data_IF_330698928029
#
_entry.id   IF_330698928029
#
_cell.length_a   1.000
_cell.length_b   1.000
_cell.length_c   1.000
_cell.angle_alpha   90.00
_cell.angle_beta   90.00
_cell.angle_gamma   90.00
#
_symmetry.space_group_name_H-M   'P 1'
#
loop_
_entity.id
_entity.type
_entity.pdbx_description
1 polymer ?
#
# COMPACT_ATOMS: atom_id res chain seq x y z
N UNK A 1 -16.35 9.09 -0.40
CA UNK A 1 -15.24 8.07 -0.23
C UNK A 1 -13.74 8.96 -0.18
N UNK A 2 -13.26 8.31 1.32
CA UNK A 2 -11.86 8.62 1.56
C UNK A 2 -10.49 7.65 0.65
N UNK A 3 -9.62 8.08 -0.15
CA UNK A 3 -8.80 7.45 -0.53
C UNK A 3 -7.69 8.38 -0.49
N UNK A 4 -6.46 7.21 -0.72
CA UNK A 4 -4.98 7.90 -0.29
C UNK A 4 -4.15 7.38 -1.19
N UNK A 5 -3.03 8.32 -1.92
CA UNK A 5 -2.34 8.51 -2.95
C UNK A 5 -1.36 7.19 -2.50
N UNK A 6 -0.84 6.38 -3.86
CA UNK A 6 -0.07 5.77 -3.17
C UNK A 6 1.24 6.33 -2.90
N UNK A 7 2.27 7.58 -2.96
CA UNK A 7 2.97 8.30 -2.90
C UNK A 7 2.68 8.95 -1.17
N UNK A 8 1.93 9.03 -1.15
CA UNK A 8 0.90 9.52 0.46
C UNK A 8 1.66 8.20 1.66
N UNK A 9 0.65 6.93 1.15
CA UNK A 9 0.93 6.21 2.28
C UNK A 9 2.41 5.53 2.50
N UNK A 10 3.34 5.98 0.95
CA UNK A 10 4.78 5.45 0.74
C UNK A 10 5.46 6.52 1.68
N UNK A 11 5.04 7.50 1.75
CA UNK A 11 6.03 8.26 2.78
C UNK A 11 5.34 8.14 4.28
N UNK A 12 4.32 7.78 4.92
CA UNK A 12 3.59 7.34 5.61
C UNK A 12 4.27 6.20 6.52
N UNK A 13 4.14 5.15 5.89
CA UNK A 13 5.04 3.80 5.80
C UNK A 13 6.69 3.95 5.98
N UNK A 14 7.14 5.58 5.97
CA UNK A 14 8.24 5.64 6.13
C UNK A 14 8.42 6.31 7.42
N UNK A 15 7.60 7.49 7.58
CA UNK A 15 7.53 8.19 8.89
C UNK A 15 6.91 7.83 10.56
N UNK A 16 6.13 6.79 10.02
CA UNK A 16 5.27 7.10 11.53
C UNK A 16 5.02 5.36 11.81
N UNK A 17 5.78 5.10 12.59
CA UNK A 17 6.35 3.59 13.06
C UNK A 17 4.86 2.91 13.81
N UNK A 18 4.12 3.02 13.06
CA UNK A 18 2.68 1.46 12.95
C UNK A 18 1.17 2.35 13.10
N UNK A 19 1.30 3.69 12.55
CA UNK A 19 0.14 4.15 12.86
C UNK A 19 -0.86 3.69 11.94
N UNK A 20 -0.79 3.31 10.78
CA UNK A 20 -1.41 2.44 9.71
C UNK A 20 -1.29 1.10 9.17
N UNK A 21 -2.50 0.65 9.16
CA UNK A 21 -2.99 -0.97 8.85
C UNK A 21 -2.59 -1.00 7.27
N UNK A 22 -1.97 -1.76 6.69
CA UNK A 22 -2.33 -2.33 4.84
C UNK A 22 -3.09 -3.31 5.12
N UNK A 23 -4.06 -3.28 4.75
CA UNK A 23 -4.91 -4.41 4.38
C UNK A 23 -5.18 -4.82 2.87
N UNK A 24 -4.18 -6.30 2.85
CA UNK A 24 -4.75 -6.34 1.17
C UNK A 24 -5.53 -7.64 1.25
N UNK A 25 -6.77 -7.86 0.42
CA UNK A 25 -8.06 -8.25 0.54
C UNK A 25 -7.49 -9.64 -1.10
N UNK A 26 -6.58 -9.04 -1.94
CA UNK A 26 -6.41 -10.26 -3.08
C UNK A 26 -6.10 -11.62 -2.38
N UNK A 27 -6.28 -12.42 -3.18
CA UNK A 27 -5.72 -13.64 -3.24
C UNK A 27 -4.62 -13.80 -2.30
N UNK A 28 -4.08 -14.82 -1.59
CA UNK A 28 -3.27 -15.14 -0.85
C UNK A 28 -1.62 -15.47 -1.89
N UNK A 29 -2.32 -16.24 -2.92
CA UNK A 29 -0.93 -16.40 -4.16
C UNK A 29 -0.48 -14.99 -4.98
N UNK A 30 -1.55 -13.94 -5.38
CA UNK A 30 -0.88 -12.49 -5.42
C UNK A 30 -0.23 -11.72 -4.01
N UNK A 31 -0.75 -12.02 -3.29
CA UNK A 31 0.35 -11.40 -2.29
C UNK A 31 1.42 -11.71 -1.45
N UNK A 32 1.48 -13.46 -2.20
CA UNK A 32 2.63 -14.00 -1.76
C UNK A 32 3.62 -13.65 -2.87
N UNK A 33 3.06 -13.29 -4.34
CA UNK A 33 3.86 -13.30 -4.93
C UNK A 33 4.79 -12.02 -4.97
N UNK A 34 3.73 -10.82 -4.64
CA UNK A 34 3.99 -9.70 -4.14
C UNK A 34 3.53 -8.51 -3.56
N UNK A 35 3.47 -7.85 -2.25
CA UNK A 35 2.75 -6.90 -1.64
C UNK A 35 3.24 -6.03 -1.32
N UNK A 36 2.64 -5.02 -0.63
CA UNK A 36 3.26 -3.84 0.16
C UNK A 36 4.12 -4.10 1.31
N UNK A 37 5.36 -3.90 1.53
CA UNK A 37 5.70 -4.32 2.67
C UNK A 37 5.38 -3.76 4.32
N UNK A 38 5.16 -4.93 5.41
CA UNK A 38 4.19 -4.60 5.83
C UNK A 38 3.03 -4.92 6.14
N UNK A 39 2.14 -5.08 4.84
CA UNK A 39 0.95 -5.00 4.77
C UNK A 39 0.37 -6.87 5.39
N UNK A 40 -1.06 -6.64 5.67
CA UNK A 40 -1.24 -7.56 6.08
C UNK A 40 -1.89 -8.29 5.58
N UNK A 41 -2.63 -9.55 4.70
CA UNK A 41 -3.22 -10.35 3.70
C UNK A 41 -4.56 -10.84 4.56
N UNK A 42 -5.85 -10.41 4.25
CA UNK A 42 -7.00 -11.40 4.04
C UNK A 42 -7.91 -11.38 3.19
N UNK A 43 -7.73 -12.79 3.08
CA UNK A 43 -8.15 -13.19 1.48
C UNK A 43 -9.54 -13.05 2.02
N UNK A 44 -10.49 -12.31 0.96
CA UNK A 44 -11.72 -11.70 0.91
C UNK A 44 -12.21 -11.41 -0.19
N UNK A 45 -11.15 -11.36 -1.28
CA UNK A 45 -11.52 -10.91 -2.51
C UNK A 45 -12.96 -11.27 -3.37
N UNK A 46 -13.32 -12.90 -3.03
CA UNK A 46 -14.53 -13.44 -4.16
C UNK A 46 -15.19 -13.40 -3.27
N UNK A 47 -15.28 -13.00 -1.77
CA UNK A 47 -16.53 -13.16 -1.04
C UNK A 47 -17.16 -11.78 -1.34
N UNK A 48 -16.12 -10.45 -1.88
CA UNK A 48 -16.68 -8.81 -1.79
C UNK A 48 -16.77 -8.92 -3.00
N UNK A 49 -16.35 -9.57 -4.17
CA UNK A 49 -17.17 -9.89 -5.23
C UNK A 49 -18.56 -10.55 -5.14
N UNK A 50 -18.83 -11.69 -4.82
CA UNK A 50 -19.77 -11.73 -5.10
C UNK A 50 -21.21 -11.63 -3.94
N UNK A 51 -20.60 -11.55 -3.07
CA UNK A 51 -21.40 -11.56 -1.52
C UNK A 51 -20.68 -10.46 -0.27
N UNK A 52 -20.88 -9.44 -0.63
CA UNK A 52 -19.97 -8.57 0.55
C UNK A 52 -20.22 -8.20 1.75
N UNK A 53 -21.79 -8.95 1.77
CA UNK A 53 -22.31 -8.48 3.33
C UNK A 53 -21.45 -9.86 3.98
N UNK A 54 -21.23 -11.03 3.27
CA UNK A 54 -20.62 -12.08 4.45
C UNK A 54 -19.08 -11.49 4.93
N UNK A 55 -18.59 -11.13 3.99
CA UNK A 55 -16.82 -10.29 4.59
C UNK A 55 -16.68 -9.65 5.71
N UNK A 56 -18.10 -9.41 6.11
CA UNK A 56 -17.84 -8.55 7.70
C UNK A 56 -17.44 -9.71 8.61
N UNK A 57 -17.38 -10.66 8.59
CA UNK A 57 -17.09 -12.32 9.67
C UNK A 57 -15.55 -11.99 9.25
N UNK A 58 -14.48 -12.06 8.39
CA UNK A 58 -13.33 -12.11 7.81
C UNK A 58 -13.01 -10.58 8.22
N UNK A 59 -13.51 -9.87 8.98
CA UNK A 59 -12.74 -8.07 8.58
C UNK A 59 -13.18 -7.60 10.40
N UNK A 60 -13.23 -8.52 11.42
CA UNK A 60 -13.53 -8.38 12.77
C UNK A 60 -12.94 -8.02 13.39
N UNK A 61 -11.43 -8.95 13.26
CA UNK A 61 -10.31 -8.81 14.25
C UNK A 61 -9.11 -7.82 13.94
N UNK A 62 -9.31 -6.77 13.72
CA UNK A 62 -8.20 -5.66 12.96
C UNK A 62 -8.41 -4.77 13.95
N UNK A 63 -7.31 -3.98 14.50
CA UNK A 63 -6.70 -2.71 15.23
C UNK A 63 -7.52 -1.83 15.26
N UNK A 64 -8.13 -1.29 15.79
CA UNK A 64 -9.41 -0.26 15.75
C UNK A 64 -8.79 0.97 16.16
N UNK A 65 -7.39 0.88 16.48
CA UNK A 65 -6.51 2.36 16.67
C UNK A 65 -5.97 3.25 15.90
N UNK A 66 -5.84 2.33 14.53
CA UNK A 66 -5.22 2.72 13.19
C UNK A 66 -6.22 2.78 12.24
N UNK A 67 -5.36 3.66 11.27
CA UNK A 67 -6.62 4.06 9.98
C UNK A 67 -5.72 2.77 9.18
N UNK A 68 -6.82 1.90 8.33
CA UNK A 68 -6.90 1.06 7.49
C UNK A 68 -6.57 1.41 5.96
N UNK A 69 -5.87 1.35 5.55
CA UNK A 69 -5.43 0.99 3.73
C UNK A 69 -5.63 -0.16 3.43
N UNK A 70 -7.19 -0.19 2.56
CA UNK A 70 -7.64 -1.60 2.01
C UNK A 70 -6.78 -1.39 0.70
N UNK A 71 -6.74 -2.64 -0.09
CA UNK A 71 -6.00 -2.46 -0.85
C UNK A 71 -6.32 -4.01 -2.00
N UNK A 72 -6.60 -3.70 -3.37
CA UNK A 72 -6.66 -4.89 -4.26
C UNK A 72 -5.80 -4.81 -5.45
N UNK A 73 -5.89 -5.09 -6.49
CA UNK A 73 -5.40 -5.10 -7.66
C UNK A 73 -5.39 -4.10 -8.09
N UNK A 74 -6.41 -3.65 -8.53
CA UNK A 74 -7.35 -2.24 -9.46
C UNK A 74 -7.75 -0.99 -8.24
N UNK A 75 -7.53 -1.24 -7.07
CA UNK A 75 -8.34 0.02 -6.27
C UNK A 75 -10.26 -0.10 -6.43
N UNK A 76 -10.90 -1.09 -7.07
CA UNK A 76 -12.30 -1.51 -6.99
C UNK A 76 -12.46 -2.15 -6.46
N UNK A 77 -12.18 -3.66 -6.23
CA UNK A 77 -13.03 -4.41 -5.27
C UNK A 77 -12.35 -3.80 -3.51
N UNK A 78 -11.18 -3.09 -3.08
CA UNK A 78 -10.97 -2.23 -1.97
C UNK A 78 -11.81 -1.67 -1.36
N UNK A 79 -12.50 -0.84 -2.53
CA UNK A 79 -13.31 0.07 -1.64
C UNK A 79 -14.60 -0.36 -1.27
N UNK A 80 -15.20 -1.67 -1.87
CA UNK A 80 -16.40 -2.08 -1.09
C UNK A 80 -15.61 -2.99 0.44
N UNK A 81 -14.22 -3.27 0.13
CA UNK A 81 -13.87 -3.58 1.89
C UNK A 81 -14.23 -2.06 2.65
N UNK A 82 -13.28 -1.21 2.40
CA UNK A 82 -13.26 -0.03 2.65
C UNK A 82 -14.69 0.76 3.78
N UNK A 83 -15.59 0.34 2.75
CA UNK A 83 -16.98 0.55 3.11
C UNK A 83 -17.60 -0.28 4.42
N UNK A 84 -17.74 -1.62 4.42
CA UNK A 84 -17.36 -2.77 4.87
C UNK A 84 -16.73 -2.21 6.33
N UNK A 85 -15.79 -1.79 6.13
CA UNK A 85 -14.77 -1.51 7.53
C UNK A 85 -15.35 -0.23 8.16
N UNK A 86 -16.08 0.54 7.57
CA UNK A 86 -16.32 1.90 7.58
C UNK A 86 -17.52 1.38 8.88
N UNK A 87 -18.55 0.92 7.90
CA UNK A 87 -19.75 0.68 9.05
C UNK A 87 -19.31 -0.49 10.01
N UNK A 88 -18.32 -1.23 10.26
CA UNK A 88 -17.96 -1.93 11.33
C UNK A 88 -17.39 -0.58 12.62
N UNK A 89 -17.80 0.78 11.88
CA UNK A 89 -16.99 1.54 12.77
C UNK A 89 -15.12 2.12 12.93
N UNK A 90 -14.08 1.65 12.01
CA UNK A 90 -13.02 1.22 11.56
C UNK A 90 -12.50 2.80 10.87
N UNK A 91 -11.74 3.72 11.18
CA UNK A 91 -11.16 4.59 10.51
C UNK A 91 -10.57 4.04 9.50
N UNK A 92 -10.88 3.86 7.96
CA UNK A 92 -10.68 3.39 6.41
C UNK A 92 -10.63 3.79 5.47
N UNK A 93 -9.45 3.87 4.46
CA UNK A 93 -9.18 4.65 2.93
C UNK A 93 -8.77 3.23 1.94
N UNK A 94 -8.74 3.76 1.17
CA UNK A 94 -8.54 2.68 -0.31
C UNK A 94 -7.48 3.47 -0.43
N UNK A 95 -6.67 2.31 -1.36
CA UNK A 95 -5.26 2.62 -1.93
C UNK A 95 -5.85 3.09 -3.32
N UNK A 96 -5.48 4.28 -3.96
CA UNK A 96 -5.99 5.00 -5.32
C UNK A 96 -4.77 3.66 -6.23
N UNK A 97 -5.90 3.54 -7.22
CA UNK A 97 -5.15 2.61 -8.03
C UNK A 97 -4.99 1.39 -7.71
N UNK A 98 -4.99 0.54 -6.43
CA UNK A 98 -4.43 -0.45 -5.87
C UNK A 98 -3.06 -0.26 -5.83
N UNK A 99 -3.01 -1.77 -5.70
CA UNK A 99 -1.58 -2.69 -6.61
C UNK A 99 -0.37 -1.72 -7.53
N UNK A 100 -1.89 -1.87 -8.76
CA UNK A 100 -1.03 -0.89 -9.80
C UNK A 100 -0.77 0.72 -9.72
N UNK A 101 -1.20 1.13 -8.60
CA UNK A 101 -0.80 2.71 -8.15
C UNK A 101 0.54 2.30 -7.29
N UNK A 102 0.73 1.34 -6.79
CA UNK A 102 1.63 0.87 -5.70
C UNK A 102 2.81 0.56 -6.65
N UNK A 103 2.59 0.20 -7.94
CA UNK A 103 3.81 -0.16 -8.88
C UNK A 103 4.22 0.76 -9.02
N UNK A 104 3.90 1.97 -9.71
CA UNK A 104 4.58 3.18 -9.62
C UNK A 104 5.39 3.99 -8.48
N UNK A 105 5.66 4.04 -7.48
CA UNK A 105 5.92 4.43 -6.34
C UNK A 105 7.34 4.95 -6.50
N UNK A 106 8.21 5.91 -6.35
CA UNK A 106 8.98 6.29 -6.36
C UNK A 106 9.50 7.24 -5.33
N UNK A 107 10.63 6.93 -4.53
CA UNK A 107 11.60 7.69 -4.14
C UNK A 107 12.95 7.65 -4.32
N UNK A 108 13.55 9.29 -4.01
CA UNK A 108 15.10 9.22 -4.21
C UNK A 108 15.23 10.03 -3.19
N UNK A 109 16.87 9.71 -2.28
CA UNK A 109 17.23 10.77 -2.39
C UNK A 109 18.72 10.87 -1.99
N UNK A 110 19.15 12.35 -2.20
CA UNK A 110 20.81 12.36 -2.45
C UNK A 110 21.87 11.54 -1.41
N UNK A 111 22.48 10.91 -2.04
CA UNK A 111 23.57 10.21 -1.25
C UNK A 111 25.07 10.58 -1.44
N UNK A 112 25.16 11.05 0.32
CA UNK A 112 26.69 11.96 0.27
C UNK A 112 27.85 10.97 -0.41
N UNK A 113 28.66 11.38 -1.19
CA UNK A 113 29.98 10.92 -1.52
C UNK A 113 30.94 11.78 -2.15
N UNK A 114 31.74 11.74 -1.94
CA UNK A 114 32.65 12.75 -2.57
C UNK A 114 33.54 12.18 -3.63
N UNK A 115 32.74 13.56 -4.78
CA UNK A 115 32.74 12.62 -5.87
C UNK A 115 32.37 13.95 -7.26
N UNK A 116 33.04 14.06 -7.84
CA UNK A 116 33.00 15.94 -8.93
C UNK A 116 31.44 15.39 -9.53
N UNK A 117 31.01 15.47 -9.19
CA UNK A 117 28.73 15.03 -9.18
C UNK A 117 27.98 14.31 -8.42
N UNK A 118 27.21 14.47 -8.57
CA UNK A 118 25.86 14.10 -7.48
C UNK A 118 25.75 12.70 -7.86
N UNK A 119 25.37 12.01 -7.17
CA UNK A 119 24.45 10.79 -6.73
C UNK A 119 23.16 11.02 -6.19
N UNK A 120 22.12 10.19 -7.10
CA UNK A 120 21.06 10.17 -6.63
C UNK A 120 20.63 9.03 -6.34
N UNK A 121 20.37 7.94 -5.36
CA UNK A 121 19.68 6.88 -4.88
C UNK A 121 17.92 7.03 -5.12
N UNK A 122 17.36 5.66 -6.09
CA UNK A 122 15.83 6.11 -6.40
C UNK A 122 15.81 4.55 -6.06
N UNK A 123 14.50 4.29 -5.41
CA UNK A 123 13.80 3.33 -5.11
C UNK A 123 12.66 3.03 -5.38
N UNK A 124 12.64 1.96 -5.73
CA UNK A 124 11.10 1.39 -5.92
C UNK A 124 10.47 0.62 -4.89
N UNK A 125 9.84 0.89 -4.32
CA UNK A 125 9.33 0.13 -2.88
C UNK A 125 8.68 -0.71 -4.07
N UNK A 126 7.21 -0.42 -4.77
CA UNK A 126 6.41 -1.30 -5.43
C UNK A 126 7.25 -2.21 -6.47
N UNK A 127 8.58 -2.27 -6.79
CA UNK A 127 9.06 -3.05 -7.56
C UNK A 127 10.22 -3.83 -7.10
N UNK A 128 10.60 -3.42 -6.20
CA UNK A 128 11.51 -4.14 -4.49
C UNK A 128 13.05 -4.04 -5.59
N UNK A 129 13.05 -2.68 -6.79
CA UNK A 129 14.41 -2.03 -6.90
C UNK A 129 14.95 -0.92 -6.27
N UNK A 130 16.48 -0.83 -6.77
CA UNK A 130 16.87 -0.02 -6.07
C UNK A 130 17.97 0.11 -6.51
N UNK A 131 17.76 1.45 -7.60
CA UNK A 131 18.95 1.88 -8.19
C UNK A 131 19.56 3.03 -7.81
N UNK A 132 21.04 3.73 -8.68
CA UNK A 132 21.31 5.10 -8.26
C UNK A 132 22.10 5.55 -9.52
N UNK A 133 22.17 6.90 -9.84
CA UNK A 133 21.97 8.09 -11.05
C UNK A 133 22.73 8.79 -10.69
N UNK A 134 24.00 8.59 -11.18
CA UNK A 134 25.44 9.62 -11.65
C UNK A 134 24.68 10.77 -12.30
N UNK A 135 25.10 11.85 -11.38
CA UNK A 135 24.89 12.83 -12.76
C UNK A 135 26.31 13.93 -12.91
N UNK A 136 27.05 13.77 -13.78
CA UNK A 136 28.73 14.49 -13.89
C UNK A 136 28.45 15.53 -15.04
N UNK A 137 29.26 16.88 -15.03
CA UNK A 137 29.29 17.51 -15.89
C UNK A 137 30.13 17.16 -17.01
N UNK A 138 31.31 15.72 -16.77
CA UNK A 138 31.99 15.53 -17.95
C UNK A 138 33.17 15.30 -17.37
#
# INVERSE_FOLDING_TARGET
MSEIAPDELSRRLQTDGNDVLVLDIRHREDFENWHIPGSTNVDVYDRLVNEPATAKESLTELPKQKEIVTVCTEGVVSQTATDVLREMGYDAATLEDGMSGWSRVHRHAAVPVDIDGQLIQVARPGKGCLSHILVSDG
#
